data_IF_533631601231
#
_entry.id   IF_533631601231
#
_cell.length_a   1.000
_cell.length_b   1.000
_cell.length_c   1.000
_cell.angle_alpha   90.00
_cell.angle_beta   90.00
_cell.angle_gamma   90.00
#
_symmetry.space_group_name_H-M   'P 1'
#
loop_
_entity.id
_entity.type
_entity.pdbx_description
1 polymer ?
#
# COMPACT_ATOMS: atom_id res chain seq x y z
N UNK A 1 30.57 24.18 -63.89
CA UNK A 1 29.81 24.42 -63.17
C UNK A 1 28.62 23.83 -62.94
N UNK A 2 28.44 22.87 -62.32
CA UNK A 2 27.28 22.14 -62.10
C UNK A 2 26.03 22.30 -61.13
N UNK A 3 25.08 22.83 -61.31
CA UNK A 3 24.06 23.17 -60.49
C UNK A 3 22.94 21.71 -59.99
N UNK A 4 23.44 21.26 -58.73
CA UNK A 4 22.67 20.35 -57.88
C UNK A 4 21.42 20.23 -57.50
N UNK A 5 20.52 20.29 -58.12
CA UNK A 5 18.65 20.38 -57.54
C UNK A 5 19.00 19.13 -56.84
N UNK A 6 18.66 20.02 -54.98
CA UNK A 6 18.05 19.33 -54.05
C UNK A 6 16.71 19.04 -54.20
N UNK A 7 16.19 17.51 -53.97
CA UNK A 7 14.93 17.82 -54.45
C UNK A 7 14.54 17.62 -52.53
N UNK A 8 14.05 17.67 -51.89
CA UNK A 8 13.10 18.00 -50.89
C UNK A 8 11.77 16.89 -51.39
N UNK A 9 11.79 15.85 -50.67
CA UNK A 9 10.68 14.96 -50.74
C UNK A 9 10.01 15.23 -49.27
N UNK A 10 9.31 16.11 -49.46
CA UNK A 10 8.14 16.37 -48.16
C UNK A 10 7.31 14.82 -48.03
N UNK A 11 7.35 14.23 -46.99
CA UNK A 11 6.55 12.92 -46.69
C UNK A 11 5.56 13.44 -45.59
N UNK A 12 4.91 13.73 -46.68
CA UNK A 12 3.47 13.90 -45.55
C UNK A 12 3.10 12.47 -44.80
N UNK A 13 3.33 12.41 -43.77
CA UNK A 13 2.74 11.63 -42.50
C UNK A 13 1.22 12.22 -42.65
N UNK A 14 0.39 11.18 -43.28
CA UNK A 14 -0.85 11.23 -42.91
C UNK A 14 -1.53 11.01 -42.14
N UNK A 15 -1.14 11.81 -40.76
CA UNK A 15 -1.95 11.47 -39.32
C UNK A 15 -3.35 11.22 -39.51
N UNK A 16 -3.58 10.01 -39.76
CA UNK A 16 -5.07 9.22 -39.57
C UNK A 16 -5.26 9.42 -38.21
N UNK A 17 -6.24 10.30 -37.95
CA UNK A 17 -6.96 10.47 -36.36
C UNK A 17 -7.44 9.16 -36.29
N UNK A 18 -6.59 8.56 -35.54
CA UNK A 18 -6.93 7.26 -34.84
C UNK A 18 -8.00 8.03 -33.87
N UNK A 19 -8.96 7.40 -33.84
CA UNK A 19 -9.92 7.58 -32.38
C UNK A 19 -9.00 6.56 -31.40
N UNK A 20 -8.57 7.98 -30.64
CA UNK A 20 -7.56 7.51 -29.53
C UNK A 20 -8.40 6.33 -28.69
N UNK A 21 -7.28 5.31 -28.88
CA UNK A 21 -7.59 4.31 -27.74
C UNK A 21 -7.33 5.05 -26.23
N UNK A 22 -8.24 4.86 -25.38
CA UNK A 22 -7.82 4.79 -23.86
C UNK A 22 -6.90 4.52 -23.19
N UNK A 23 -5.91 5.18 -22.87
CA UNK A 23 -4.43 4.31 -22.55
C UNK A 23 -4.79 3.57 -21.10
N UNK A 24 -5.91 4.00 -20.47
CA UNK A 24 -6.10 3.70 -19.05
C UNK A 24 -7.17 2.18 -19.38
N UNK A 25 -7.59 2.13 -21.11
CA UNK A 25 -8.80 1.04 -20.61
C UNK A 25 -8.26 -0.47 -19.96
N UNK A 26 -9.02 -0.85 -19.03
CA UNK A 26 -8.57 -2.23 -18.31
C UNK A 26 -9.25 -3.49 -18.64
N UNK A 27 -9.28 -4.61 -18.72
CA UNK A 27 -9.71 -5.85 -18.84
C UNK A 27 -9.10 -6.76 -17.52
N UNK A 28 -9.76 -7.52 -17.15
CA UNK A 28 -9.82 -8.80 -16.27
C UNK A 28 -8.89 -9.62 -17.31
N UNK A 29 -7.47 -9.87 -16.77
CA UNK A 29 -6.66 -10.97 -17.42
C UNK A 29 -6.84 -12.26 -16.47
N UNK A 30 -7.07 -12.51 -15.46
CA UNK A 30 -7.18 -13.67 -14.58
C UNK A 30 -8.14 -13.28 -13.21
N UNK A 31 -8.42 -14.60 -13.02
CA UNK A 31 -8.82 -14.24 -11.71
C UNK A 31 -8.90 -15.94 -10.99
N UNK A 32 -8.37 -15.90 -9.73
CA UNK A 32 -8.41 -17.22 -8.73
C UNK A 32 -9.49 -16.98 -7.85
N UNK A 33 -10.33 -18.20 -7.67
CA UNK A 33 -11.50 -18.24 -6.37
C UNK A 33 -10.60 -19.25 -5.27
N UNK A 34 -10.74 -18.52 -4.23
CA UNK A 34 -10.09 -18.69 -2.66
C UNK A 34 -11.05 -18.84 -1.60
N UNK A 35 -11.95 -19.41 -2.27
CA UNK A 35 -13.00 -20.04 -1.48
C UNK A 35 -13.09 -19.91 0.12
N UNK A 36 -14.15 -20.41 0.99
CA UNK A 36 -14.43 -21.21 2.17
C UNK A 36 -15.20 -19.45 2.80
N UNK A 37 -14.71 -18.39 2.71
CA UNK A 37 -14.84 -17.10 3.69
C UNK A 37 -15.45 -16.49 2.82
N UNK A 38 -16.15 -15.33 2.92
CA UNK A 38 -16.59 -13.69 2.20
C UNK A 38 -15.43 -13.16 1.72
N UNK A 39 -14.90 -13.08 3.05
CA UNK A 39 -13.45 -11.82 2.93
C UNK A 39 -12.14 -12.11 2.19
N UNK A 40 -12.01 -11.18 1.92
CA UNK A 40 -10.53 -10.94 1.07
C UNK A 40 -10.00 -9.56 1.29
N UNK A 41 -8.57 -9.74 1.81
CA UNK A 41 -7.39 -8.57 2.11
C UNK A 41 -7.19 -8.13 0.73
N UNK A 42 -5.90 -6.93 1.20
CA UNK A 42 -4.97 -6.79 0.00
C UNK A 42 -4.44 -7.66 0.12
N UNK A 43 -4.01 -8.07 -1.57
CA UNK A 43 -3.33 -9.14 -2.34
C UNK A 43 -2.16 -8.65 -2.49
N UNK A 44 -0.54 -9.37 -1.51
CA UNK A 44 0.31 -9.58 -2.10
C UNK A 44 1.31 -10.11 -3.23
N UNK A 45 2.36 -9.46 -3.50
CA UNK A 45 2.35 -10.03 -4.62
C UNK A 45 4.51 -9.89 -4.71
N UNK A 46 4.66 -10.80 -4.61
CA UNK A 46 6.36 -11.19 -4.29
C UNK A 46 6.68 -12.95 -5.25
N UNK A 47 7.86 -12.85 -5.90
CA UNK A 47 8.30 -14.08 -6.24
C UNK A 47 9.15 -14.77 -4.86
N UNK A 48 8.29 -15.66 -4.10
CA UNK A 48 8.84 -15.66 -3.13
C UNK A 48 10.05 -17.31 -3.75
N UNK A 49 9.63 -17.97 -4.36
CA UNK A 49 11.19 -18.94 -4.74
C UNK A 49 12.15 -18.46 -5.87
N UNK A 50 12.01 -17.38 -6.23
CA UNK A 50 12.47 -16.93 -7.92
C UNK A 50 12.61 -17.48 -8.65
N UNK A 51 11.74 -17.85 -9.23
CA UNK A 51 11.08 -18.34 -10.69
C UNK A 51 10.74 -17.81 -12.10
N UNK A 52 10.62 -16.44 -11.03
CA UNK A 52 10.18 -15.10 -12.26
C UNK A 52 8.60 -15.08 -12.28
N UNK A 53 7.57 -16.11 -11.47
CA UNK A 53 6.51 -15.98 -11.91
C UNK A 53 5.76 -15.33 -10.13
N UNK A 54 5.75 -14.23 -9.83
CA UNK A 54 5.59 -14.34 -8.16
C UNK A 54 3.89 -14.83 -7.70
N UNK A 55 4.48 -15.38 -6.76
CA UNK A 55 2.87 -15.59 -5.75
C UNK A 55 1.97 -14.62 -5.07
N UNK A 56 1.17 -14.89 -5.34
CA UNK A 56 -0.09 -13.92 -4.56
C UNK A 56 -0.37 -14.36 -3.20
N UNK A 57 -0.39 -13.38 -2.02
CA UNK A 57 -0.98 -13.69 -1.06
C UNK A 57 -2.23 -12.80 -0.21
N UNK A 58 -3.20 -13.55 0.22
CA UNK A 58 -4.00 -12.76 0.67
C UNK A 58 -4.43 -13.34 1.92
N UNK A 59 -5.05 -12.05 2.72
CA UNK A 59 -5.40 -12.49 4.16
C UNK A 59 -7.23 -12.85 4.09
N UNK A 60 -7.69 -14.14 4.68
CA UNK A 60 -9.48 -14.24 4.82
C UNK A 60 -9.88 -14.18 6.33
N UNK A 61 -10.59 -13.96 6.69
CA UNK A 61 -10.78 -13.42 8.09
C UNK A 61 -12.43 -13.95 7.96
N UNK A 62 -12.82 -14.66 8.89
CA UNK A 62 -14.53 -14.97 9.33
C UNK A 62 -14.60 -14.41 10.93
N UNK A 63 -15.00 -13.23 11.06
CA UNK A 63 -15.12 -12.57 12.29
C UNK A 63 -15.92 -12.90 13.13
N UNK A 64 -17.22 -14.25 12.41
CA UNK A 64 -17.76 -14.67 13.77
C UNK A 64 -17.41 -15.79 14.55
N UNK A 65 -16.42 -16.75 14.01
CA UNK A 65 -15.85 -17.57 14.44
C UNK A 65 -14.70 -17.63 14.83
N UNK A 66 -13.44 -16.28 14.78
CA UNK A 66 -12.51 -15.81 15.34
C UNK A 66 -11.71 -16.54 14.48
N UNK A 67 -11.66 -17.04 13.37
CA UNK A 67 -10.92 -17.68 12.44
C UNK A 67 -10.04 -16.80 11.38
N UNK A 68 -9.00 -17.23 11.34
CA UNK A 68 -8.33 -16.54 10.12
C UNK A 68 -7.75 -17.46 9.03
N UNK A 69 -7.42 -17.33 7.80
CA UNK A 69 -5.92 -17.81 7.02
C UNK A 69 -5.42 -17.05 5.84
N UNK A 70 -4.15 -17.21 5.51
CA UNK A 70 -2.99 -17.16 4.18
C UNK A 70 -3.95 -17.82 3.56
N UNK A 71 -4.23 -17.42 2.51
CA UNK A 71 -3.81 -17.64 1.08
C UNK A 71 -3.32 -17.84 0.19
N UNK A 72 -2.14 -18.30 -0.20
CA UNK A 72 -1.16 -18.04 -1.16
C UNK A 72 -1.42 -18.79 -2.50
N UNK A 73 -1.56 -18.18 -3.50
CA UNK A 73 -1.32 -18.57 -5.01
C UNK A 73 -0.34 -18.92 -5.88
N UNK A 74 0.07 -19.69 -6.28
CA UNK A 74 1.74 -20.11 -7.00
C UNK A 74 1.36 -19.19 -8.57
N UNK A 75 2.51 -18.05 -8.54
CA UNK A 75 1.98 -17.86 -9.68
C UNK A 75 2.26 -18.73 -11.11
N UNK A 76 1.85 -18.22 -12.17
CA UNK A 76 1.99 -19.09 -13.17
C UNK A 76 1.40 -20.52 -13.31
N UNK A 77 1.40 -21.34 -12.52
CA UNK A 77 0.59 -22.56 -12.03
C UNK A 77 -0.78 -21.87 -11.74
N UNK A 78 -1.81 -22.31 -12.93
CA UNK A 78 -3.20 -21.16 -12.13
C UNK A 78 -3.80 -22.30 -11.64
N UNK A 79 -4.11 -22.17 -10.27
CA UNK A 79 -5.43 -22.73 -9.34
C UNK A 79 -4.58 -23.51 -7.71
N UNK A 80 -3.18 -23.47 -8.02
CA UNK A 80 -2.04 -24.44 -6.95
C UNK A 80 -2.38 -23.34 -6.11
N UNK A 81 -2.88 -23.54 -4.54
CA UNK A 81 -2.47 -22.33 -3.61
C UNK A 81 -2.68 -23.54 -2.63
N UNK A 82 -1.75 -22.44 -1.08
CA UNK A 82 -1.75 -23.07 -0.08
C UNK A 82 -2.32 -22.39 0.81
N UNK A 83 -3.56 -22.72 1.66
CA UNK A 83 -3.73 -22.64 3.59
C UNK A 83 -2.82 -22.73 4.30
N UNK A 84 -2.61 -21.12 5.06
CA UNK A 84 -1.84 -21.19 6.37
C UNK A 84 -3.20 -20.63 7.14
N UNK A 85 -3.76 -21.50 8.05
CA UNK A 85 -4.85 -21.21 9.01
C UNK A 85 -4.75 -21.07 10.10
N UNK A 86 -5.33 -20.00 11.35
CA UNK A 86 -5.32 -19.52 12.52
C UNK A 86 -6.48 -20.13 13.25
N UNK A 87 -6.79 -20.31 14.13
CA UNK A 87 -8.27 -20.23 15.23
C UNK A 87 -8.41 -21.75 15.40
N UNK A 88 -9.08 -22.46 16.08
CA UNK A 88 -9.68 -23.53 16.80
C UNK A 88 -9.69 -24.52 15.77
N UNK A 89 -9.82 -24.22 14.12
CA UNK A 89 -10.17 -25.41 13.06
C UNK A 89 -8.87 -25.84 12.43
N UNK A 90 -7.79 -25.01 12.63
CA UNK A 90 -6.72 -25.02 12.40
C UNK A 90 -5.38 -25.03 13.46
N UNK A 91 -6.15 -25.75 15.03
CA UNK A 91 -5.05 -26.25 15.80
C UNK A 91 -4.94 -24.94 16.78
N UNK A 92 -4.87 -23.72 16.61
CA UNK A 92 -4.61 -22.87 16.94
C UNK A 92 -6.03 -21.61 18.02
N UNK A 93 -6.37 -22.34 19.01
CA UNK A 93 -7.40 -21.44 19.45
C UNK A 93 -7.55 -20.10 19.69
N UNK A 94 -8.60 -19.02 19.54
CA UNK A 94 -8.20 -17.97 20.30
C UNK A 94 -7.41 -17.22 19.14
N UNK A 95 -6.54 -17.55 18.42
CA UNK A 95 -5.81 -16.61 17.41
C UNK A 95 -6.63 -16.06 16.27
N UNK A 96 -6.42 -14.79 16.17
CA UNK A 96 -7.07 -14.39 14.89
C UNK A 96 -6.17 -13.26 14.22
N UNK A 97 -6.18 -12.95 13.60
CA UNK A 97 -5.79 -12.02 12.31
C UNK A 97 -6.67 -10.15 13.13
N UNK A 98 -7.25 -10.25 13.51
CA UNK A 98 -8.35 -8.67 13.86
C UNK A 98 -8.90 -8.08 11.73
N UNK A 99 -9.57 -7.29 12.14
CA UNK A 99 -11.14 -7.60 11.41
C UNK A 99 -10.81 -6.46 9.84
N UNK A 100 -9.12 -5.97 9.75
CA UNK A 100 -9.17 -5.08 8.62
C UNK A 100 -8.15 -4.62 8.32
N UNK A 101 -6.71 -5.17 8.60
CA UNK A 101 -5.66 -4.83 7.91
C UNK A 101 -5.10 -6.03 7.23
N UNK A 102 -4.16 -6.08 6.71
CA UNK A 102 -3.29 -7.36 5.97
C UNK A 102 -2.07 -7.41 7.20
N UNK A 103 -2.17 -7.97 7.87
CA UNK A 103 -1.18 -8.55 9.44
C UNK A 103 -0.13 -8.82 8.49
N UNK A 104 0.42 -8.94 7.38
CA UNK A 104 1.10 -9.94 6.30
C UNK A 104 2.12 -8.98 5.89
N UNK A 105 3.57 -9.49 5.66
CA UNK A 105 4.30 -8.98 4.93
C UNK A 105 5.11 -10.11 4.08
N UNK A 106 5.80 -9.67 2.85
CA UNK A 106 6.51 -11.00 1.99
C UNK A 106 7.53 -10.60 1.40
N UNK A 107 8.61 -11.07 1.19
CA UNK A 107 9.87 -11.16 1.00
C UNK A 107 10.78 -12.01 0.61
N UNK A 108 12.00 -11.93 -0.24
CA UNK A 108 12.96 -12.95 -0.07
C UNK A 108 14.05 -12.52 0.47
N UNK A 109 14.93 -13.19 1.46
CA UNK A 109 15.80 -12.78 2.27
C UNK A 109 17.15 -13.88 1.66
N UNK A 110 18.40 -13.32 1.80
CA UNK A 110 19.34 -13.89 1.81
C UNK A 110 20.10 -14.80 2.42
N UNK A 111 20.24 -16.01 2.60
CA UNK A 111 20.44 -17.30 3.56
C UNK A 111 21.93 -17.02 4.48
N UNK A 112 22.60 -16.12 3.35
CA UNK A 112 24.17 -16.32 4.41
C UNK A 112 25.02 -16.78 2.87
N UNK A 113 24.78 -17.81 2.38
CA UNK A 113 25.33 -18.41 1.52
C UNK A 113 24.91 -17.82 -0.16
N UNK A 114 24.50 -16.56 -0.56
CA UNK A 114 23.84 -15.89 -1.18
C UNK A 114 22.36 -16.63 -1.95
N UNK A 115 22.04 -17.69 -1.65
CA UNK A 115 20.89 -18.29 -2.03
C UNK A 115 19.46 -17.40 -1.32
N UNK A 116 18.25 -17.20 -2.12
CA UNK A 116 17.47 -16.30 -1.58
C UNK A 116 15.98 -17.30 -1.25
N UNK A 117 15.58 -17.15 -0.26
CA UNK A 117 14.93 -17.57 0.46
C UNK A 117 13.33 -16.94 0.53
N UNK A 118 12.79 -17.53 0.30
CA UNK A 118 11.05 -16.88 0.63
C UNK A 118 10.30 -17.03 1.82
N UNK A 119 10.01 -15.45 2.75
CA UNK A 119 10.07 -15.46 3.91
C UNK A 119 8.48 -14.82 3.77
N UNK A 120 7.67 -15.42 5.17
CA UNK A 120 6.24 -14.87 4.82
C UNK A 120 5.87 -14.07 6.54
N UNK A 121 5.86 -12.90 6.73
CA UNK A 121 5.31 -12.71 8.12
C UNK A 121 4.24 -12.34 8.25
N UNK A 122 3.70 -12.90 9.61
CA UNK A 122 2.21 -12.91 10.28
C UNK A 122 1.75 -11.73 11.56
N UNK A 123 1.17 -11.26 11.58
CA UNK A 123 1.18 -11.08 12.96
C UNK A 123 -0.49 -11.48 12.98
N UNK A 124 -0.52 -12.78 14.38
CA UNK A 124 -1.93 -13.38 14.57
C UNK A 124 -1.57 -12.90 16.25
N UNK A 125 -2.81 -13.56 16.85
CA UNK A 125 -2.85 -13.60 18.24
C UNK A 125 -4.41 -13.25 18.67
N UNK A 126 -4.57 -13.41 20.05
CA UNK A 126 -5.68 -13.30 20.69
C UNK A 126 -5.68 -11.43 20.47
N UNK A 127 -6.75 -11.52 22.31
CA UNK A 127 -7.18 -9.81 22.48
C UNK A 127 -5.71 -9.02 23.21
N UNK A 128 -5.41 -10.25 24.00
CA UNK A 128 -4.54 -9.82 25.07
C UNK A 128 -3.02 -10.44 24.55
N UNK A 129 -2.49 -11.36 23.39
CA UNK A 129 -1.41 -11.46 23.57
C UNK A 129 -1.21 -11.77 21.72
N UNK A 130 -0.35 -11.20 21.24
CA UNK A 130 0.30 -11.31 19.54
C UNK A 130 1.27 -11.92 19.57
N UNK A 131 1.82 -12.68 18.18
CA UNK A 131 2.63 -13.15 17.84
C UNK A 131 3.39 -12.37 16.35
N UNK A 132 4.49 -12.04 16.19
CA UNK A 132 4.70 -12.36 14.83
C UNK A 132 5.34 -13.64 14.54
N UNK A 133 4.82 -13.72 13.59
CA UNK A 133 5.33 -15.60 12.84
C UNK A 133 6.27 -15.27 11.43
N UNK A 134 7.21 -16.06 11.53
CA UNK A 134 7.86 -16.36 10.48
C UNK A 134 7.60 -17.63 9.76
N UNK A 135 7.13 -17.76 8.10
CA UNK A 135 7.09 -18.91 7.41
C UNK A 135 8.22 -18.91 6.13
N UNK A 136 9.05 -19.87 6.26
CA UNK A 136 9.63 -20.42 5.02
C UNK A 136 9.00 -20.67 4.12
N UNK A 137 9.19 -19.98 2.90
CA UNK A 137 8.15 -20.74 1.33
C UNK A 137 9.51 -21.46 0.98
N UNK A 138 9.66 -22.58 0.40
CA UNK A 138 10.24 -23.42 -0.57
C UNK A 138 10.04 -23.64 -1.41
N UNK A 139 8.32 -23.48 -1.74
CA UNK A 139 7.34 -23.91 -2.50
C UNK A 139 6.08 -24.12 -2.15
N UNK A 140 5.55 -24.15 -3.59
CA UNK A 140 3.74 -23.79 -2.43
C UNK A 140 3.22 -25.11 -1.94
N UNK A 141 3.64 -26.06 -1.95
CA UNK A 141 3.37 -27.82 -1.62
C UNK A 141 4.85 -27.46 -0.14
N UNK A 142 5.62 -26.84 -0.24
CA UNK A 142 6.24 -26.81 1.49
C UNK A 142 6.93 -25.09 2.04
N UNK A 143 5.60 -24.85 2.75
CA UNK A 143 5.62 -24.02 3.34
C UNK A 143 5.67 -24.07 5.03
N UNK A 144 6.42 -23.67 5.93
CA UNK A 144 6.63 -24.70 7.36
C UNK A 144 6.71 -23.36 7.94
N UNK A 145 6.61 -23.21 8.89
CA UNK A 145 6.72 -22.37 9.99
C UNK A 145 8.12 -22.78 11.12
N UNK A 146 8.74 -21.49 10.71
CA UNK A 146 10.12 -21.20 11.32
C UNK A 146 10.58 -20.92 12.83
N UNK A 147 9.54 -19.89 12.71
CA UNK A 147 9.55 -19.05 14.33
C UNK A 147 8.53 -18.44 14.75
N UNK A 148 7.92 -18.16 15.65
CA UNK A 148 7.25 -16.85 16.40
C UNK A 148 8.06 -16.31 17.49
N UNK A 149 7.52 -15.24 17.76
CA UNK A 149 7.82 -14.48 19.00
C UNK A 149 6.93 -13.37 19.44
N UNK A 150 6.78 -13.57 20.60
CA UNK A 150 5.52 -12.60 21.51
C UNK A 150 5.71 -11.21 20.93
N UNK A 151 5.04 -10.67 20.69
CA UNK A 151 4.81 -8.78 20.64
C UNK A 151 4.49 -8.42 22.20
N UNK A 152 5.58 -7.17 22.22
CA UNK A 152 5.38 -6.95 23.60
C UNK A 152 4.58 -5.52 23.34
N UNK A 153 4.26 -4.98 22.02
CA UNK A 153 3.03 -4.01 21.88
C UNK A 153 1.49 -5.04 22.26
N UNK A 154 0.72 -4.91 22.69
CA UNK A 154 -0.62 -5.49 22.29
C UNK A 154 -1.55 -5.19 21.47
N UNK A 155 -0.96 -4.62 20.18
CA UNK A 155 -1.43 -4.04 19.22
C UNK A 155 -1.46 -4.90 17.83
N UNK A 156 -2.37 -4.55 17.06
CA UNK A 156 -2.73 -5.50 16.09
C UNK A 156 -1.56 -4.69 15.28
N UNK A 157 -0.60 -5.24 14.88
CA UNK A 157 0.03 -4.50 13.74
C UNK A 157 0.70 -5.15 12.54
N UNK A 158 0.84 -4.28 11.46
CA UNK A 158 0.97 -5.00 10.22
C UNK A 158 2.59 -4.81 9.76
N UNK A 159 2.87 -6.21 9.88
CA UNK A 159 4.73 -6.13 9.52
C UNK A 159 4.93 -5.23 8.42
N UNK A 160 5.90 -4.63 8.38
CA UNK A 160 6.88 -4.24 7.39
C UNK A 160 8.18 -4.14 7.84
N UNK A 161 9.10 -4.12 6.13
CA UNK A 161 10.43 -5.17 5.78
C UNK A 161 10.99 -3.87 5.84
N UNK A 162 12.22 -3.44 5.99
CA UNK A 162 13.39 -2.69 5.52
C UNK A 162 14.44 -2.49 5.55
N UNK A 163 15.78 -2.25 5.25
CA UNK A 163 17.32 -2.46 5.37
C UNK A 163 17.57 -0.83 6.03
N UNK A 164 17.15 -1.01 7.54
CA UNK A 164 17.51 0.51 8.67
C UNK A 164 19.03 0.74 8.25
N UNK A 165 20.20 0.07 8.16
CA UNK A 165 21.13 0.25 8.25
C UNK A 165 21.92 0.33 6.93
N UNK A 166 21.51 -0.26 6.25
CA UNK A 166 22.01 0.00 4.42
C UNK A 166 23.19 -0.96 4.25
N UNK A 167 22.55 -2.30 4.96
CA UNK A 167 24.36 -3.16 4.86
C UNK A 167 23.64 -4.56 3.77
N UNK A 168 22.57 -4.78 3.75
CA UNK A 168 21.82 -5.61 2.30
C UNK A 168 21.25 -6.36 3.40
N UNK A 169 20.99 -6.41 4.62
CA UNK A 169 20.27 -7.50 5.81
C UNK A 169 18.96 -6.49 6.07
N UNK A 170 17.73 -7.15 6.17
CA UNK A 170 16.82 -7.05 6.44
C UNK A 170 15.94 -6.91 7.69
N UNK A 171 15.56 -5.94 8.43
CA UNK A 171 14.34 -6.09 9.40
C UNK A 171 13.18 -5.66 9.01
N UNK A 172 12.72 -6.81 9.75
CA UNK A 172 10.79 -7.19 9.99
C UNK A 172 10.58 -6.25 11.47
N UNK A 173 9.62 -5.08 11.07
CA UNK A 173 8.83 -4.47 12.51
C UNK A 173 7.52 -4.51 12.36
N UNK A 174 7.12 -4.35 13.76
CA UNK A 174 5.20 -4.10 14.34
C UNK A 174 5.34 -2.95 14.85
N UNK A 175 5.17 -1.96 14.60
CA UNK A 175 5.17 -0.72 15.27
C UNK A 175 6.27 -0.23 15.31
N UNK A 176 6.61 -0.35 16.78
CA UNK A 176 8.21 -0.02 16.75
C UNK A 176 9.20 -1.39 17.73
N UNK A 177 8.52 -2.01 17.78
CA UNK A 177 9.29 -3.39 17.56
C UNK A 177 10.14 -4.06 16.86
N UNK A 178 11.38 -4.49 16.74
CA UNK A 178 12.24 -4.30 15.00
C UNK A 178 13.03 -5.79 15.79
N UNK A 179 12.99 -6.40 14.53
CA UNK A 179 13.77 -8.13 14.42
C UNK A 179 14.32 -8.42 13.13
N UNK A 180 15.49 -8.73 13.48
CA UNK A 180 16.15 -9.53 11.92
C UNK A 180 15.24 -10.40 11.04
N UNK A 181 15.54 -10.12 10.28
CA UNK A 181 13.81 -10.33 9.18
C UNK A 181 14.76 -12.45 9.02
N UNK A 182 16.01 -13.03 9.01
CA UNK A 182 15.68 -14.23 8.66
C UNK A 182 15.66 -15.34 10.02
N UNK A 183 15.90 -14.40 11.53
CA UNK A 183 15.84 -15.40 12.33
C UNK A 183 14.90 -14.69 13.47
N UNK A 184 13.93 -13.74 13.64
CA UNK A 184 12.98 -12.75 14.66
C UNK A 184 13.95 -12.71 15.76
N UNK A 185 15.20 -12.37 15.62
CA UNK A 185 15.87 -11.91 16.86
C UNK A 185 15.38 -10.59 17.04
N UNK A 186 15.14 -10.46 18.32
CA UNK A 186 14.81 -9.05 18.84
C UNK A 186 15.64 -8.07 18.34
N UNK A 187 15.87 -6.94 18.25
CA UNK A 187 16.54 -6.02 18.16
C UNK A 187 16.64 -4.93 18.84
N UNK A 188 15.20 -4.68 18.92
CA UNK A 188 14.64 -3.46 19.88
C UNK A 188 13.34 -2.63 19.63
N UNK A 189 13.09 -2.05 21.00
CA UNK A 189 11.20 -1.84 21.09
C UNK A 189 11.66 -0.23 21.22
N UNK A 190 10.87 0.81 20.51
CA UNK A 190 11.26 2.15 20.39
C UNK A 190 10.36 3.02 21.94
N UNK A 191 9.52 2.24 22.30
CA UNK A 191 8.26 2.89 23.30
C UNK A 191 6.67 1.87 22.75
N UNK A 192 5.77 2.67 23.84
CA UNK A 192 4.93 1.67 24.18
C UNK A 192 3.46 2.19 23.47
N UNK A 193 2.53 2.03 23.80
CA UNK A 193 1.32 2.72 22.76
C UNK A 193 1.42 3.83 22.56
N UNK A 194 1.76 4.91 22.86
CA UNK A 194 1.36 6.31 22.63
C UNK A 194 2.37 6.47 21.46
N UNK A 195 3.54 5.59 20.79
CA UNK A 195 4.62 5.85 19.92
C UNK A 195 4.49 4.48 18.78
N UNK A 196 3.30 4.08 18.74
CA UNK A 196 3.12 2.69 18.10
C UNK A 196 2.62 2.92 16.46
N UNK A 197 2.46 4.80 15.85
CA UNK A 197 1.85 4.85 14.68
C UNK A 197 0.58 4.18 14.69
N UNK A 198 -0.44 4.57 16.11
CA UNK A 198 -2.00 4.14 15.95
C UNK A 198 -2.72 4.33 15.00
N UNK A 199 -3.41 3.53 14.36
CA UNK A 199 -4.96 4.20 13.11
C UNK A 199 -5.97 3.74 14.30
N UNK A 200 -6.69 4.14 14.36
CA UNK A 200 -8.01 3.99 14.73
C UNK A 200 -8.87 3.52 13.93
N UNK A 201 -9.53 2.52 13.85
CA UNK A 201 -10.44 2.11 12.73
C UNK A 201 -11.89 2.43 13.15
N UNK A 202 -12.93 2.33 11.96
CA UNK A 202 -14.30 2.50 12.42
C UNK A 202 -15.08 1.86 13.33
N UNK A 203 -14.75 0.28 13.41
CA UNK A 203 -14.90 -0.49 14.46
C UNK A 203 -14.59 -0.30 15.89
N UNK A 204 -13.48 0.45 16.41
CA UNK A 204 -12.84 0.69 17.40
C UNK A 204 -11.46 0.07 17.14
N UNK A 205 -10.98 -1.30 16.68
CA UNK A 205 -9.63 -1.81 16.14
C UNK A 205 -8.32 -0.73 16.00
N UNK A 206 -7.11 -0.55 17.08
CA UNK A 206 -6.33 0.03 16.92
C UNK A 206 -5.21 -0.73 16.12
N UNK A 207 -5.14 -0.45 15.22
CA UNK A 207 -3.72 -1.03 14.17
C UNK A 207 -2.44 0.25 14.84
N UNK A 208 -1.09 -0.67 14.90
CA UNK A 208 0.13 -0.32 14.46
C UNK A 208 0.64 0.09 13.12
N UNK A 209 0.74 1.26 13.00
CA UNK A 209 0.96 1.58 11.33
C UNK A 209 2.15 2.56 10.93
N UNK A 210 3.16 1.66 11.54
CA UNK A 210 4.83 2.67 11.46
C UNK A 210 5.42 2.35 9.78
N UNK A 211 5.95 3.15 9.25
CA UNK A 211 6.83 3.42 7.94
C UNK A 211 8.53 3.55 8.44
N UNK A 212 8.62 3.63 7.22
CA UNK A 212 10.13 4.01 7.07
C UNK A 212 10.65 5.79 6.36
N UNK A 213 11.16 6.33 7.44
CA UNK A 213 11.69 8.11 6.78
C UNK A 213 12.73 7.77 6.38
N UNK A 214 12.98 8.08 5.31
CA UNK A 214 14.61 7.68 4.26
C UNK A 214 14.90 9.44 4.36
N UNK A 215 16.21 10.00 4.93
CA UNK A 215 17.12 10.87 4.19
C UNK A 215 17.75 10.75 3.98
N UNK A 216 18.54 11.29 3.04
CA UNK A 216 19.43 11.23 1.97
C UNK A 216 20.57 10.21 2.29
N UNK A 217 20.98 9.67 3.41
CA UNK A 217 21.98 8.72 4.18
C UNK A 217 21.60 7.38 5.06
N UNK A 218 20.02 8.08 5.31
CA UNK A 218 20.25 6.98 6.79
C UNK A 218 18.17 6.79 6.74
N UNK A 219 17.70 5.57 6.86
CA UNK A 219 17.01 5.36 6.99
C UNK A 219 16.42 5.04 8.86
N UNK A 220 15.10 5.75 8.93
CA UNK A 220 14.40 6.23 9.96
C UNK A 220 13.50 5.29 10.46
N UNK A 221 12.80 4.63 11.68
CA UNK A 221 11.55 4.27 11.86
C UNK A 221 11.35 5.25 11.94
N UNK A 222 9.86 5.66 10.96
CA UNK A 222 8.97 6.61 11.95
C UNK A 222 7.66 6.10 12.41
N UNK A 223 7.27 6.44 13.50
CA UNK A 223 6.05 6.30 13.75
C UNK A 223 5.19 7.78 14.98
N UNK A 224 4.11 7.98 14.15
CA UNK A 224 3.86 9.08 14.40
C UNK A 224 4.46 10.10 13.66
N UNK A 225 4.91 11.68 14.09
CA UNK A 225 5.86 12.31 14.11
C UNK A 225 7.00 12.32 14.96
N UNK A 226 7.58 11.15 15.21
CA UNK A 226 8.57 10.46 15.66
C UNK A 226 9.56 9.67 15.55
N UNK A 227 11.11 10.40 14.83
CA UNK A 227 12.24 9.87 14.39
C UNK A 227 12.54 8.41 15.03
N UNK A 228 13.14 7.29 15.09
CA UNK A 228 14.09 6.23 15.65
C UNK A 228 15.40 5.57 15.08
N UNK A 229 16.05 5.70 15.44
CA UNK A 229 17.45 4.89 14.97
C UNK A 229 17.01 3.57 14.94
N UNK A 230 17.44 2.70 14.22
CA UNK A 230 17.89 1.23 14.29
C UNK A 230 19.16 0.70 14.27
N UNK A 231 19.54 -0.16 15.29
CA UNK A 231 21.08 -0.37 15.02
C UNK A 231 21.38 -1.73 15.13
N UNK A 232 20.82 -2.84 14.43
CA UNK A 232 21.23 -4.12 14.64
C UNK A 232 21.94 -4.66 15.62
N UNK A 233 22.94 -4.16 15.58
CA UNK A 233 24.01 -4.30 16.17
C UNK A 233 23.81 -4.38 17.75
N UNK A 234 23.10 -3.32 18.63
CA UNK A 234 22.89 -3.04 20.01
C UNK A 234 21.92 -3.73 20.05
N UNK A 235 21.58 -5.11 19.76
CA UNK A 235 20.82 -5.78 20.60
C UNK A 235 20.88 -6.08 21.98
N UNK A 236 19.78 -5.74 23.05
CA UNK A 236 18.42 -6.19 22.58
C UNK A 236 17.99 -4.40 22.45
N UNK A 237 19.02 -3.12 22.55
CA UNK A 237 18.74 -2.06 22.78
C UNK A 237 18.65 -0.93 21.40
N UNK A 238 18.32 -2.00 20.06
CA UNK A 238 18.86 -1.49 19.04
C UNK A 238 17.92 -0.38 18.85
N UNK A 239 17.05 0.07 19.12
CA UNK A 239 15.73 0.81 18.73
C UNK A 239 15.60 2.10 19.60
N UNK A 240 16.36 3.24 19.28
CA UNK A 240 16.41 4.57 20.25
C UNK A 240 15.29 5.66 19.50
N UNK A 241 14.42 6.38 20.05
CA UNK A 241 14.30 7.58 19.54
C UNK A 241 15.30 9.12 19.32
N UNK A 242 15.25 8.79 18.43
CA UNK A 242 16.39 10.09 17.31
C UNK A 242 15.62 11.33 17.66
N UNK A 243 14.58 11.66 17.38
CA UNK A 243 14.00 12.82 17.14
C UNK A 243 12.34 12.95 17.42
N UNK A 244 11.51 13.98 17.94
CA UNK A 244 10.24 13.97 18.13
C UNK A 244 9.88 15.85 17.29
N UNK A 245 9.72 15.64 16.50
CA UNK A 245 9.34 16.57 15.14
C UNK A 245 8.59 17.70 15.01
N UNK A 246 9.34 18.76 15.27
CA UNK A 246 8.19 19.80 15.77
C UNK A 246 7.92 20.25 17.47
N UNK A 247 8.85 18.83 18.11
CA UNK A 247 8.83 18.97 19.62
C UNK A 247 7.05 18.39 20.04
N UNK A 248 6.35 18.56 19.66
CA UNK A 248 5.03 17.79 20.01
C UNK A 248 4.47 16.36 19.37
N UNK A 249 4.30 15.44 20.19
CA UNK A 249 4.41 14.42 20.01
C UNK A 249 2.72 14.12 19.66
N UNK A 250 2.87 13.28 17.96
CA UNK A 250 1.66 12.94 17.62
C UNK A 250 1.40 11.62 17.15
N UNK A 251 0.78 10.91 17.48
CA UNK A 251 0.44 9.40 17.46
C UNK A 251 -0.38 9.12 16.18
N UNK A 252 -0.39 8.59 15.10
CA UNK A 252 -1.17 7.96 14.28
C UNK A 252 -0.62 7.11 12.74
N UNK A 253 -1.32 7.17 12.05
CA UNK A 253 -0.31 6.94 10.68
C UNK A 253 0.26 7.72 10.30
N UNK A 254 1.64 7.41 9.96
CA UNK A 254 2.32 8.23 9.06
C UNK A 254 2.64 7.76 7.78
N UNK A 255 3.01 8.74 7.21
CA UNK A 255 3.58 8.74 5.54
C UNK A 255 4.77 9.73 5.72
N UNK A 256 5.76 9.66 4.60
CA UNK A 256 7.06 10.36 4.10
C UNK A 256 6.61 11.41 2.95
N UNK A 257 6.66 12.13 2.55
CA UNK A 257 6.39 12.78 0.87
C UNK A 257 6.69 14.28 0.75
N UNK A 258 7.12 14.92 -0.23
CA UNK A 258 7.47 15.82 -0.61
C UNK A 258 6.13 16.65 -0.52
N UNK A 259 6.18 17.41 0.56
CA UNK A 259 4.83 18.41 0.18
C UNK A 259 5.01 19.32 -0.59
N UNK A 260 5.79 20.06 -0.29
CA UNK A 260 6.81 21.89 -0.63
C UNK A 260 7.28 22.01 -1.77
N UNK A 261 7.85 20.65 -2.42
CA UNK A 261 8.48 20.52 -3.95
C UNK A 261 10.41 21.01 -3.40
N UNK A 262 10.88 20.76 -2.06
CA UNK A 262 12.26 21.25 -1.76
C UNK A 262 12.65 20.30 -2.03
N UNK A 263 12.51 18.74 -2.00
CA UNK A 263 13.39 17.59 -2.00
C UNK A 263 13.65 16.89 -1.03
N UNK A 264 12.83 17.53 0.17
CA UNK A 264 12.68 16.99 1.68
C UNK A 264 11.97 16.17 2.05
N UNK A 265 11.59 15.27 2.06
CA UNK A 265 10.23 14.96 2.75
C UNK A 265 9.65 15.50 3.98
N UNK A 266 8.40 15.86 3.83
CA UNK A 266 8.04 16.08 4.82
C UNK A 266 7.18 15.33 5.64
N UNK A 267 6.57 14.81 7.35
CA UNK A 267 5.89 13.62 7.65
C UNK A 267 4.26 14.33 7.96
N UNK A 268 3.72 13.48 7.41
CA UNK A 268 1.86 13.37 7.41
C UNK A 268 1.66 12.38 8.65
N UNK A 269 0.85 13.16 9.53
CA UNK A 269 0.77 11.91 10.47
C UNK A 269 -1.55 12.22 10.55
N UNK A 270 -1.95 11.24 10.55
CA UNK A 270 -2.91 10.69 10.55
C UNK A 270 -3.68 10.44 11.76
N UNK A 271 -4.03 11.11 12.71
CA UNK A 271 -4.71 10.65 14.30
C UNK A 271 -5.69 9.91 14.08
N UNK A 272 -5.91 9.08 15.15
CA UNK A 272 -7.13 7.77 14.79
C UNK A 272 -8.20 9.25 14.95
N UNK A 273 -8.30 10.33 15.36
CA UNK A 273 -9.86 10.83 15.40
C UNK A 273 -9.62 11.55 13.46
N UNK A 274 -8.99 10.83 12.70
CA UNK A 274 -8.69 11.07 11.52
C UNK A 274 -8.59 12.58 10.81
N UNK A 275 -7.69 13.50 12.00
CA UNK A 275 -7.33 14.69 11.58
C UNK A 275 -5.80 14.58 11.09
N UNK A 276 -5.49 15.35 10.35
CA UNK A 276 -4.13 15.49 9.34
C UNK A 276 -3.65 16.54 10.41
N UNK A 277 -1.89 15.91 10.45
CA UNK A 277 -0.92 17.15 10.69
C UNK A 277 0.34 16.91 10.08
N UNK A 278 1.38 17.95 9.70
CA UNK A 278 2.24 18.06 8.90
C UNK A 278 3.50 18.64 9.67
N UNK A 279 4.45 17.99 9.41
CA UNK A 279 6.11 18.63 10.24
C UNK A 279 6.77 18.44 9.01
N UNK A 280 7.56 19.58 9.34
CA UNK A 280 8.56 19.83 8.42
C UNK A 280 9.94 19.54 9.20
N UNK A 281 10.51 18.02 8.47
CA UNK A 281 11.84 17.07 9.13
C UNK A 281 13.19 17.86 9.34
N UNK A 282 13.03 19.17 8.09
CA UNK A 282 14.32 19.89 7.75
C UNK A 282 14.75 21.00 8.69
N UNK A 283 13.73 21.65 9.10
CA UNK A 283 13.19 22.96 10.20
C UNK A 283 13.11 22.20 11.68
N UNK A 284 12.53 21.27 11.47
CA UNK A 284 12.03 20.38 12.87
C UNK A 284 10.91 21.69 13.19
N UNK A 285 9.99 21.65 12.17
CA UNK A 285 8.49 22.41 12.31
C UNK A 285 7.16 22.02 12.26
N UNK A 286 6.47 22.26 12.98
CA UNK A 286 4.95 21.77 13.10
C UNK A 286 4.55 22.90 11.78
N UNK A 287 4.26 22.50 10.55
CA UNK A 287 3.39 23.05 9.51
C UNK A 287 1.77 23.18 9.73
N UNK A 288 1.43 22.09 10.15
CA UNK A 288 0.16 21.85 10.19
C UNK A 288 -0.33 21.25 11.91
N UNK A 289 -0.84 21.68 12.61
CA UNK A 289 -1.44 20.94 13.78
C UNK A 289 -3.00 20.10 14.07
N UNK A 290 -3.66 19.34 13.67
CA UNK A 290 -5.36 19.46 13.66
C UNK A 290 -5.68 19.41 12.58
N UNK A 291 -5.21 19.45 11.53
CA UNK A 291 -6.22 20.06 10.58
C UNK A 291 -7.77 19.85 10.42
N UNK A 292 -8.64 20.96 10.38
CA UNK A 292 -9.93 20.63 10.40
C UNK A 292 -10.73 19.76 8.73
N UNK A 293 -9.66 19.70 8.17
CA UNK A 293 -9.71 18.50 6.68
C UNK A 293 -10.02 17.31 7.56
N UNK A 294 -11.04 16.59 7.03
CA UNK A 294 -10.74 14.84 8.10
C UNK A 294 -10.43 14.06 6.76
N UNK A 295 -9.93 12.42 7.42
CA UNK A 295 -9.64 11.90 6.05
C UNK A 295 -9.71 10.32 7.16
N UNK A 296 -10.66 9.72 6.87
CA UNK A 296 -11.25 8.82 7.29
C UNK A 296 -10.42 7.24 7.12
N UNK A 297 -9.79 7.16 5.97
CA UNK A 297 -9.02 6.14 5.17
C UNK A 297 -7.03 6.18 5.94
N UNK A 298 -6.57 5.36 5.22
CA UNK A 298 -4.79 5.22 5.01
C UNK A 298 -5.02 6.45 3.84
N UNK A 299 -4.11 7.63 3.99
CA UNK A 299 -3.54 8.89 2.96
C UNK A 299 -2.79 7.76 2.27
N UNK A 300 -2.56 8.38 0.78
CA UNK A 300 -1.94 7.65 0.03
C UNK A 300 -0.72 9.19 -0.26
N UNK A 301 0.05 9.08 -1.06
CA UNK A 301 0.86 10.47 -0.62
C UNK A 301 1.43 10.61 -2.50
N UNK A 302 1.40 11.88 -3.47
CA UNK A 302 2.04 11.37 -4.30
C UNK A 302 2.00 12.75 -5.20
N UNK A 303 2.62 13.06 -6.24
CA UNK A 303 2.65 13.65 -7.14
C UNK A 303 1.44 14.01 -8.42
N UNK A 304 0.39 14.26 -8.17
CA UNK A 304 -1.34 13.66 -9.25
C UNK A 304 -1.37 15.11 -10.05
N UNK A 305 -0.28 15.63 -10.31
CA UNK A 305 -0.90 17.29 -11.16
C UNK A 305 -0.17 17.52 -11.23
N UNK A 306 1.42 16.80 -11.54
CA UNK A 306 2.55 17.27 -12.06
C UNK A 306 3.08 18.56 -11.76
N UNK A 307 3.16 19.34 -10.70
CA UNK A 307 3.62 20.58 -10.28
C UNK A 307 5.05 20.31 -9.38
N UNK A 308 4.75 18.45 -9.21
CA UNK A 308 6.61 18.74 -7.76
C UNK A 308 6.47 18.52 -6.52
N UNK A 309 4.99 18.81 -6.16
CA UNK A 309 4.87 18.75 -4.96
C UNK A 309 3.87 17.75 -4.67
N UNK A 310 4.38 16.83 -3.77
CA UNK A 310 2.72 15.73 -3.54
C UNK A 310 1.74 15.98 -3.12
N UNK A 311 0.18 15.44 -3.20
CA UNK A 311 -0.64 15.66 -2.62
C UNK A 311 -1.02 14.63 -2.07
N UNK A 312 -2.28 14.54 -1.00
CA UNK A 312 -2.51 13.84 0.31
C UNK A 312 -3.72 13.54 -0.37
N UNK A 313 -4.02 11.99 -0.84
CA UNK A 313 -5.38 11.45 -1.27
C UNK A 313 -5.99 10.55 -0.27
N UNK A 314 -7.15 10.54 0.02
CA UNK A 314 -7.68 9.75 0.76
C UNK A 314 -9.34 9.90 1.00
N UNK A 315 -9.98 8.61 1.60
CA UNK A 315 -11.10 8.92 2.10
C UNK A 315 -11.93 9.77 3.32
N UNK A 316 -12.10 11.20 2.54
CA UNK A 316 -12.25 12.35 3.78
C UNK A 316 -13.69 12.04 4.41
N UNK A 317 -14.76 10.89 4.01
CA UNK A 317 -15.41 10.29 5.25
C UNK A 317 -16.45 8.53 4.12
N UNK A 318 -17.33 8.55 4.96
CA UNK A 318 -18.32 7.40 3.73
C UNK A 318 -18.76 8.12 2.32
N UNK A 319 -18.68 9.02 2.45
CA UNK A 319 -19.32 9.95 1.10
C UNK A 319 -18.12 10.15 -0.03
N UNK A 320 -17.22 10.84 0.51
CA UNK A 320 -16.37 11.63 -0.68
C UNK A 320 -14.81 11.23 -0.45
N UNK A 321 -14.19 10.88 -1.72
CA UNK A 321 -12.37 10.71 -1.94
C UNK A 321 -12.29 12.09 -2.21
N UNK A 322 -11.25 13.13 -1.35
CA UNK A 322 -10.49 13.95 -1.38
C UNK A 322 -9.04 13.80 -1.92
N UNK A 323 -8.27 14.93 -2.84
CA UNK A 323 -7.05 15.00 -2.38
C UNK A 323 -7.18 16.45 -1.55
N UNK A 324 -5.79 16.64 -0.54
CA UNK A 324 -5.59 17.90 -0.43
C UNK A 324 -3.97 18.09 -0.86
N UNK A 325 -4.19 19.61 -1.39
CA UNK A 325 -2.42 20.21 -1.28
C UNK A 325 -1.83 21.26 0.19
N UNK A 326 -0.65 21.13 0.05
CA UNK A 326 -0.33 22.10 1.37
C UNK A 326 0.32 22.99 0.51
N UNK A 327 -0.10 24.17 1.06
CA UNK A 327 0.62 25.46 0.38
C UNK A 327 1.65 26.36 1.69
N UNK A 328 2.86 26.29 0.93
CA UNK A 328 3.99 26.70 2.00
C UNK A 328 4.15 28.00 2.18
N UNK A 329 3.91 28.48 1.27
CA UNK A 329 3.77 30.35 1.56
C UNK A 329 2.32 30.70 2.47
N UNK A 330 2.00 30.05 2.90
CA UNK A 330 0.60 30.12 2.83
C UNK A 330 0.28 29.79 4.40
N UNK A 331 1.10 28.58 4.32
CA UNK A 331 1.08 27.13 5.66
C UNK A 331 -0.30 26.77 5.77
N UNK A 332 -1.10 26.59 4.65
CA UNK A 332 -2.43 25.88 4.57
C UNK A 332 -2.09 24.88 3.98
N UNK A 333 -3.30 23.65 4.67
CA UNK A 333 -3.47 22.78 3.81
C UNK A 333 -4.95 23.07 2.88
N UNK A 334 -5.24 22.87 2.09
CA UNK A 334 -6.64 23.02 1.35
C UNK A 334 -7.18 21.89 0.71
N UNK A 335 -8.34 21.72 0.56
CA UNK A 335 -9.27 20.94 -0.02
C UNK A 335 -8.61 21.13 -1.71
N UNK A 336 -8.11 20.55 -2.67
CA UNK A 336 -7.83 20.22 -4.05
C UNK A 336 -8.96 19.96 -4.84
N UNK A 337 -9.90 18.68 -4.54
CA UNK A 337 -11.27 18.66 -5.13
C UNK A 337 -11.74 17.42 -4.12
N UNK A 338 -13.04 17.14 -4.12
CA UNK A 338 -13.64 16.19 -3.90
C UNK A 338 -14.53 15.15 -4.54
N UNK A 339 -14.62 14.37 -4.97
CA UNK A 339 -16.10 13.23 -5.29
C UNK A 339 -16.15 12.60 -5.06
N UNK A 340 -17.61 11.74 -5.49
CA UNK A 340 -18.42 10.86 -4.34
C UNK A 340 -17.90 9.35 -4.88
N UNK A 341 -17.74 8.57 -3.65
CA UNK A 341 -18.21 7.00 -3.66
C UNK A 341 -18.76 6.60 -3.17
N UNK A 342 -18.64 5.25 -3.28
CA UNK A 342 -20.03 4.52 -2.50
C UNK A 342 -19.62 3.68 -1.68
N UNK A 343 -17.84 4.13 -1.21
CA UNK A 343 -17.58 2.91 -0.16
C UNK A 343 -17.80 3.66 1.32
N UNK A 344 -19.10 2.20 1.64
CA UNK A 344 -19.68 2.69 3.11
C UNK A 344 -18.88 2.42 4.34
N UNK A 345 -17.80 1.74 4.30
CA UNK A 345 -16.64 1.95 5.38
C UNK A 345 -16.37 2.87 5.79
N UNK A 346 -15.56 3.64 4.57
CA UNK A 346 -14.89 5.07 4.29
C UNK A 346 -13.31 4.47 5.06
N UNK A 347 -12.85 3.31 4.74
CA UNK A 347 -11.78 2.92 4.73
C UNK A 347 -10.95 2.05 3.74
N UNK A 348 -10.93 1.81 2.76
CA UNK A 348 -10.83 1.10 1.47
C UNK A 348 -9.51 2.42 1.11
N UNK A 349 -7.85 1.12 0.80
CA UNK A 349 -6.97 1.99 0.49
C UNK A 349 -6.87 2.18 -0.69
N UNK A 350 -5.97 3.35 -0.75
CA UNK A 350 -5.59 3.28 -2.31
C UNK A 350 -4.20 3.68 -2.96
N UNK A 351 -4.01 3.44 -4.01
CA UNK A 351 -2.90 3.46 -4.48
C UNK A 351 -2.49 4.55 -5.48
N UNK A 352 -1.52 4.39 -5.82
CA UNK A 352 -1.14 5.85 -6.43
C UNK A 352 0.07 5.27 -7.52
N UNK A 353 -0.59 5.16 -9.10
CA UNK A 353 0.54 4.87 -10.12
C UNK A 353 0.38 5.42 -11.21
N UNK A 354 1.70 6.61 -12.34
CA UNK A 354 1.75 6.83 -12.98
C UNK A 354 1.68 5.64 -14.08
N UNK A 355 0.47 5.29 -14.78
CA UNK A 355 0.00 4.53 -15.79
C UNK A 355 0.58 4.71 -17.15
N UNK A 356 1.20 5.99 -18.10
CA UNK A 356 0.91 6.32 -18.87
C UNK A 356 2.37 7.05 -19.06
N UNK A 357 3.39 6.89 -17.53
CA UNK A 357 4.03 7.64 -17.73
C UNK A 357 4.31 9.33 -18.35
N UNK A 358 3.46 9.79 -17.81
CA UNK A 358 3.42 11.09 -18.13
C UNK A 358 3.92 12.46 -17.21
N UNK A 359 4.30 11.72 -15.70
CA UNK A 359 4.74 12.29 -14.21
C UNK A 359 3.95 12.45 -13.55
N UNK A 360 2.80 12.15 -13.60
CA UNK A 360 1.80 12.35 -13.09
C UNK A 360 0.93 11.18 -12.53
N UNK A 361 0.89 10.92 -11.26
CA UNK A 361 0.50 9.41 -10.84
C UNK A 361 -1.64 9.55 -10.83
N UNK A 362 -2.18 8.66 -11.36
CA UNK A 362 -3.39 8.08 -11.43
C UNK A 362 -3.68 7.35 -9.96
N UNK A 363 -4.98 7.61 -9.73
CA UNK A 363 -5.84 7.14 -8.27
C UNK A 363 -6.32 5.64 -8.57
N UNK A 364 -5.48 4.61 -8.09
CA UNK A 364 -5.90 3.19 -7.86
C UNK A 364 -7.24 3.42 -6.54
N UNK A 365 -8.48 3.61 -7.47
CA UNK A 365 -9.48 2.64 -6.19
C UNK A 365 -10.41 2.13 -6.21
N UNK A 366 -10.93 1.00 -5.29
CA UNK A 366 -12.25 0.83 -5.45
C UNK A 366 -12.62 1.07 -4.21
N UNK A 367 -14.78 0.98 -4.68
CA UNK A 367 -15.69 1.36 -3.70
C UNK A 367 -16.24 0.17 -3.57
N UNK A 368 -17.62 -0.25 -3.15
CA UNK A 368 -18.53 -1.27 -2.56
C UNK A 368 -18.66 -1.90 -4.40
N UNK A 369 -18.57 -1.65 -5.25
CA UNK A 369 -18.68 -2.10 -6.50
C UNK A 369 -17.90 -1.81 -7.93
N UNK A 370 -16.97 -0.87 -7.88
CA UNK A 370 -16.58 -0.63 -9.20
C UNK A 370 -14.74 -0.48 -8.61
N UNK A 371 -13.64 -1.12 -9.29
CA UNK A 371 -12.35 -0.62 -9.14
C UNK A 371 -12.32 0.50 -10.34
N UNK A 372 -11.78 1.47 -9.86
CA UNK A 372 -11.19 2.28 -11.09
C UNK A 372 -9.92 2.97 -11.09
N UNK A 373 -9.63 3.69 -12.20
CA UNK A 373 -8.51 4.37 -12.02
C UNK A 373 -8.60 5.94 -12.76
N UNK A 374 -8.39 6.84 -11.71
CA UNK A 374 -9.03 8.08 -12.10
C UNK A 374 -7.61 9.21 -11.99
N UNK A 375 -8.63 10.13 -12.72
CA UNK A 375 -7.47 11.03 -13.06
C UNK A 375 -7.59 12.04 -12.19
N UNK A 376 -6.54 12.20 -10.89
CA UNK A 376 -6.51 13.44 -9.89
C UNK A 376 -5.60 14.14 -10.18
N UNK A 377 -5.60 14.84 -10.90
CA UNK A 377 -4.56 16.29 -11.99
C UNK A 377 -5.52 17.30 -11.80
N UNK A 378 -7.30 17.14 -11.88
CA UNK A 378 -8.07 18.30 -12.32
C UNK A 378 -8.01 19.10 -13.32
N UNK A 379 -7.04 18.34 -14.10
CA UNK A 379 -6.84 18.50 -15.84
C UNK A 379 -7.70 17.30 -16.80
N UNK A 380 -7.81 17.36 -18.20
CA UNK A 380 -8.28 16.72 -19.14
C UNK A 380 -6.66 15.91 -20.09
N UNK A 381 -6.72 14.48 -19.55
CA UNK A 381 -5.52 14.09 -20.64
C UNK A 381 -5.82 14.27 -21.60
N UNK A 382 -6.87 14.50 -22.25
CA UNK A 382 -6.89 14.71 -23.79
C UNK A 382 -6.34 15.93 -23.93
N UNK A 383 -6.78 17.12 -23.53
CA UNK A 383 -6.72 18.69 -23.62
C UNK A 383 -5.60 19.15 -23.20
N UNK A 384 -5.50 18.71 -21.95
CA UNK A 384 -4.56 19.71 -20.89
C UNK A 384 -4.90 20.63 -19.92
N UNK A 385 -6.20 20.84 -20.52
CA UNK A 385 -7.58 21.91 -19.49
C UNK A 385 -7.77 21.83 -18.65
N UNK A 386 -8.00 22.57 -17.92
CA UNK A 386 -8.86 22.26 -16.30
C UNK A 386 -10.09 22.04 -16.28
N UNK A 387 -10.37 20.57 -15.23
CA UNK A 387 -11.77 19.94 -15.74
C UNK A 387 -12.34 20.39 -14.43
N UNK A 388 -13.88 21.61 -14.81
CA UNK A 388 -14.29 22.77 -13.89
C UNK A 388 -15.68 22.10 -13.91
N UNK A 389 -16.15 21.55 -13.06
CA UNK A 389 -17.65 21.13 -12.46
C UNK A 389 -18.16 22.05 -11.26
N UNK A 390 -18.89 22.96 -11.46
CA UNK A 390 -19.55 23.59 -10.26
C UNK A 390 -18.41 25.29 -9.62
N UNK A 391 -17.36 25.71 -10.80
CA UNK A 391 -16.46 26.64 -10.60
C UNK A 391 -15.40 26.07 -9.82
N UNK A 392 -14.94 24.48 -9.72
CA UNK A 392 -13.84 23.82 -8.67
C UNK A 392 -13.43 22.66 -9.75
N UNK A 393 -12.52 22.78 -9.65
CA UNK A 393 -11.61 21.43 -10.26
C UNK A 393 -12.00 20.10 -9.77
N UNK A 394 -12.05 19.31 -10.44
CA UNK A 394 -12.50 17.57 -10.25
C UNK A 394 -11.95 16.70 -10.73
N UNK A 395 -11.66 15.43 -10.04
CA UNK A 395 -11.36 14.60 -10.78
C UNK A 395 -12.16 14.02 -11.37
N UNK A 396 -11.67 12.80 -11.63
CA UNK A 396 -12.85 11.73 -13.11
C UNK A 396 -12.65 10.52 -13.26
N UNK A 397 -13.15 9.61 -13.54
CA UNK A 397 -12.74 8.10 -13.97
C UNK A 397 -12.35 8.47 -15.41
N UNK A 398 -10.96 7.78 -15.19
CA UNK A 398 -10.20 7.41 -16.58
C UNK A 398 -10.71 6.08 -17.32
N UNK A 399 -10.88 4.87 -16.10
CA UNK A 399 -11.43 3.70 -16.33
C UNK A 399 -12.38 3.17 -15.20
N UNK A 400 -12.86 2.52 -15.71
CA UNK A 400 -14.04 1.40 -14.60
C UNK A 400 -13.98 -0.28 -14.79
N UNK A 401 -14.32 -0.59 -13.61
CA UNK A 401 -14.81 -1.99 -14.31
C UNK A 401 -15.39 -2.74 -12.88
N UNK A 402 -16.69 -3.64 -12.56
CA UNK A 402 -17.08 -4.30 -11.77
C UNK A 402 -16.75 -5.20 -10.90
N UNK A 403 -16.48 -5.03 -9.49
CA UNK A 403 -16.00 -6.53 -8.76
C UNK A 403 -16.71 -5.50 -7.36
N UNK A 404 -17.30 -6.07 -7.03
CA UNK A 404 -17.78 -6.02 -5.16
C UNK A 404 -16.36 -6.01 -4.49
N UNK A 405 -16.44 -5.05 -3.22
CA UNK A 405 -15.48 -5.68 -2.38
C UNK A 405 -16.60 -5.97 -1.21
N UNK A 406 -15.53 -7.46 -0.37
CA UNK A 406 -16.11 -7.88 0.48
C UNK A 406 -15.91 -7.72 1.75
N UNK A 407 -14.76 -6.61 2.30
CA UNK A 407 -14.07 -6.31 3.27
C UNK A 407 -14.38 -4.83 3.56
N UNK A 408 -13.37 -4.45 4.25
CA UNK A 408 -13.22 -2.74 4.79
C UNK A 408 -12.28 -2.12 4.28
N UNK A 409 -11.29 -2.80 3.79
CA UNK A 409 -9.80 -2.21 3.98
C UNK A 409 -8.65 -2.95 2.99
N UNK A 410 -9.15 -3.27 2.32
CA UNK A 410 -8.70 -3.96 0.49
C UNK A 410 -7.78 -2.80 0.19
N UNK A 411 -6.89 -2.64 -0.62
CA UNK A 411 -6.30 -1.90 -1.08
C UNK A 411 -6.04 -2.53 -2.78
N UNK A 412 -6.22 -1.71 -3.67
CA UNK A 412 -5.35 -2.71 -5.35
C UNK A 412 -4.23 -2.07 -4.77
N UNK A 413 -3.60 -3.34 -5.40
CA UNK A 413 -1.80 -3.36 -5.44
C UNK A 413 -1.43 -3.48 -7.19
N UNK A 414 -0.94 -2.57 -7.75
CA UNK A 414 0.20 -2.09 -8.79
C UNK A 414 1.36 -3.16 -8.91
N UNK A 415 1.39 -4.25 -9.45
CA UNK A 415 2.48 -5.04 -9.37
C UNK A 415 2.75 -5.43 -10.74
N UNK A 416 3.60 -6.32 -11.16
CA UNK A 416 4.03 -7.50 -12.50
C UNK A 416 3.73 -8.71 -11.97
N UNK A 417 2.18 -9.13 -11.44
CA UNK A 417 1.52 -10.43 -10.76
C UNK A 417 1.76 -11.35 -12.38
N UNK A 418 2.04 -11.26 -12.77
CA UNK A 418 1.71 -12.34 -14.08
C UNK A 418 3.15 -12.87 -14.33
N UNK A 419 4.14 -12.18 -13.94
CA UNK A 419 5.56 -12.40 -14.13
C UNK A 419 5.78 -12.23 -15.88
N UNK A 420 5.11 -11.68 -16.79
CA UNK A 420 5.22 -11.32 -18.32
C UNK A 420 5.80 -10.09 -18.66
N UNK A 421 6.29 -9.47 -17.23
CA UNK A 421 6.92 -7.95 -17.52
C UNK A 421 5.62 -6.60 -17.78
N UNK A 422 4.82 -6.90 -17.95
CA UNK A 422 3.71 -6.13 -17.76
C UNK A 422 2.89 -5.67 -16.50
N UNK A 423 2.60 -4.52 -16.07
CA UNK A 423 2.15 -4.18 -15.40
C UNK A 423 0.63 -4.52 -15.30
N UNK A 424 0.15 -4.88 -13.72
CA UNK A 424 -1.21 -5.13 -13.54
C UNK A 424 -1.65 -4.83 -11.71
N UNK A 425 -3.19 -4.75 -12.27
CA UNK A 425 -3.70 -4.14 -10.91
C UNK A 425 -4.04 -5.68 -10.51
N UNK A 426 -3.94 -6.09 -8.96
CA UNK A 426 -4.02 -6.80 -8.23
C UNK A 426 -5.63 -6.37 -7.04
N UNK A 427 -5.91 -7.41 -6.83
CA UNK A 427 -7.24 -7.24 -6.05
C UNK A 427 -7.92 -8.05 -5.56
N UNK A 428 -8.40 -8.30 -4.16
CA UNK A 428 -9.41 -9.32 -3.76
C UNK A 428 -10.60 -9.03 -4.41
N UNK A 429 -12.20 -9.33 -4.51
CA UNK A 429 -12.92 -9.01 -4.94
C UNK A 429 -14.30 -10.56 -5.26
N UNK A 430 -15.70 -9.65 -5.32
CA UNK A 430 -16.15 -10.88 -6.16
C UNK A 430 -16.75 -10.12 -6.89
N UNK A 431 -16.30 -10.75 -8.32
CA UNK A 431 -16.67 -10.48 -10.03
C UNK A 431 -18.44 -10.32 -10.11
N UNK A 432 -18.98 -11.36 -9.61
CA UNK A 432 -20.32 -11.46 -10.20
C UNK A 432 -20.89 -11.97 -9.53
N UNK A 433 -22.34 -11.96 -9.00
CA UNK A 433 -23.17 -11.98 -7.85
C UNK A 433 -23.16 -11.73 -6.81
N UNK A 434 -23.91 -11.87 -5.81
CA UNK A 434 -23.74 -11.63 -4.44
C UNK A 434 -22.45 -12.24 -3.20
N UNK A 435 -22.44 -11.88 -2.67
CA UNK A 435 -21.66 -12.35 -1.37
C UNK A 435 -22.15 -13.04 -0.58
N UNK A 436 -21.70 -14.72 -1.31
CA UNK A 436 -21.48 -16.16 -0.29
C UNK A 436 -19.98 -16.55 -0.23
N UNK A 437 -20.10 -17.28 0.46
CA UNK A 437 -19.15 -18.36 0.86
C UNK A 437 -18.85 -18.44 -0.21
N UNK A 438 -17.16 -18.87 -0.79
CA UNK A 438 -16.80 -19.50 -1.97
C UNK A 438 -16.64 -18.54 -3.32
N UNK A 439 -17.16 -17.86 -3.01
CA UNK A 439 -16.97 -16.73 -4.57
C UNK A 439 -16.21 -15.53 -4.02
N UNK A 440 -15.37 -15.24 -3.18
CA UNK A 440 -14.45 -14.26 -3.07
C UNK A 440 -13.03 -15.22 -4.33
N UNK A 441 -12.86 -13.94 -4.77
CA UNK A 441 -11.48 -14.32 -5.71
C UNK A 441 -10.17 -13.19 -5.77
N UNK A 442 -9.04 -13.53 -6.09
CA UNK A 442 -8.14 -12.72 -6.95
C UNK A 442 -8.22 -12.44 -8.13
N UNK A 443 -8.39 -11.25 -7.83
CA UNK A 443 -8.20 -10.64 -9.24
C UNK A 443 -7.14 -9.95 -9.95
N UNK A 444 -7.13 -10.14 -11.26
CA UNK A 444 -5.76 -9.74 -11.91
C UNK A 444 -6.15 -8.54 -13.42
N UNK A 445 -6.15 -7.68 -12.95
CA UNK A 445 -6.38 -6.89 -13.74
C UNK A 445 -5.34 -5.94 -14.96
N UNK A 446 -5.13 -5.84 -16.26
CA UNK A 446 -4.02 -5.45 -17.03
C UNK A 446 -4.83 -4.41 -17.92
N UNK A 447 -3.94 -3.46 -18.87
CA UNK A 447 -4.13 -2.62 -20.01
C UNK A 447 -5.05 -3.80 -21.15
N UNK A 448 -6.00 -2.85 -21.46
CA UNK A 448 -6.82 -3.74 -22.94
C UNK A 448 -6.15 -3.57 -24.27
N UNK A 449 -5.90 -2.23 -24.00
CA UNK A 449 -5.27 -1.28 -25.72
C UNK A 449 -3.95 -1.19 -25.95
N UNK A 450 -3.70 -0.53 -24.66
CA UNK A 450 -1.97 0.18 -24.65
C UNK A 450 -1.52 -0.09 -23.66
N UNK A 451 -0.17 -0.68 -23.97
CA UNK A 451 0.65 -0.86 -22.17
C UNK A 451 0.35 0.10 -21.19
N UNK A 452 -0.08 -0.46 -19.96
CA UNK A 452 1.03 0.22 -18.76
C UNK A 452 2.36 0.73 -19.03
N UNK A 453 2.71 1.71 -17.67
CA UNK A 453 4.00 1.85 -17.98
C UNK A 453 4.55 0.67 -16.58
N UNK A 454 5.70 0.61 -16.22
CA UNK A 454 6.64 -0.50 -15.79
C UNK A 454 5.88 -0.68 -14.59
N UNK A 455 5.58 -1.44 -14.13
CA UNK A 455 5.68 -1.53 -12.22
C UNK A 455 6.62 -2.46 -11.64
N UNK A 456 6.89 -2.13 -9.88
CA UNK A 456 8.13 -2.82 -10.14
C UNK A 456 7.31 -4.61 -9.73
N UNK A 457 8.59 -5.56 -9.64
CA UNK A 457 8.06 -6.99 -10.02
C UNK A 457 7.37 -7.73 -8.71
N UNK A 458 7.36 -6.69 -7.34
CA UNK A 458 7.14 -7.41 -6.16
C UNK A 458 5.70 -6.40 -5.53
N UNK A 459 5.28 -6.31 -4.57
CA UNK A 459 4.10 -4.92 -3.75
C UNK A 459 4.36 -6.04 -2.47
N UNK A 460 5.58 -6.04 -1.49
CA UNK A 460 5.17 -6.84 -0.65
C UNK A 460 4.62 -6.82 0.68
N UNK A 461 3.77 -5.69 0.88
CA UNK A 461 4.00 -4.85 2.35
C UNK A 461 2.79 -3.83 2.10
N UNK A 462 2.02 -4.00 3.18
CA UNK A 462 0.67 -3.14 3.16
C UNK A 462 1.33 -1.63 3.30
#
# INVERSE_FOLDING_TARGET
MRKIVLHIMMLFLGVGTACGQNPFDMRLLKSFPIGEYNGVNTVLVCDLDGDGLPEMATVQSDYRDNEGRIVIVKGGALGKQKVIGFGAKYGTPGASFGYSACPMAMTTVSDGAGRLQGHIYIVAGTADAKNLYLYKYNSIDDIQEERSVALQNNLYGIPRIADFNNDGRLEVFVGTEVFDANSLTFIGFGGGDANSGRHLQHDGANFSLTTVYTSNTENYLLAGNQLFTVNPKATPNGVTLYKTIGGVQKDGSALASDLDGDGINEVVVRDPQGRLSLFDVKNNEVLILNSALPMSSYPAVGDIDGDGCDEIVGLKDKTYLSAYKFHKEKGVLYEFWTIPHSDISGQTGITLFDFNADGMQEIVYRDETLLRIINGSGKSHITGNDTIKYGRRVAYNLASVGIKSPTKSERPMVAQALGDGSTQIVIGGVLYGDYKPGTAQICIFGANTVPWAKSEKAEIQY
#
